data_IF_669077826884
#
_entry.id   IF_669077826884
#
_cell.length_a   1.000
_cell.length_b   1.000
_cell.length_c   1.000
_cell.angle_alpha   90.00
_cell.angle_beta   90.00
_cell.angle_gamma   90.00
#
_symmetry.space_group_name_H-M   'P 1'
#
loop_
_entity.id
_entity.type
_entity.pdbx_description
1 polymer ?
#
# COMPACT_ATOMS: atom_id res chain seq x y z
N UNK A 1 -9.36 -20.78 -2.91
CA UNK A 1 -9.47 -19.17 -2.85
C UNK A 1 -10.88 -19.08 -1.99
N UNK A 2 -11.37 -19.22 -0.94
CA UNK A 2 -12.81 -18.70 -0.52
C UNK A 2 -13.08 -17.23 -1.10
N UNK A 3 -14.09 -17.41 -1.94
CA UNK A 3 -14.52 -16.17 -2.71
C UNK A 3 -15.39 -14.77 -1.37
N UNK A 4 -14.16 -14.45 -0.63
CA UNK A 4 -15.31 -14.11 0.32
C UNK A 4 -15.49 -12.56 -0.20
N UNK A 5 -16.33 -11.96 -0.71
CA UNK A 5 -16.86 -10.77 -0.95
C UNK A 5 -17.57 -10.36 -2.31
N UNK A 6 -17.92 -8.94 -2.59
CA UNK A 6 -18.61 -8.66 -3.83
C UNK A 6 -17.37 -8.58 -4.53
N UNK A 7 -17.40 -8.82 -5.97
CA UNK A 7 -16.42 -8.88 -6.86
C UNK A 7 -16.54 -7.57 -7.72
N UNK A 8 -17.59 -5.65 -7.33
CA UNK A 8 -17.36 -4.91 -8.12
C UNK A 8 -16.44 -3.99 -6.84
N UNK A 9 -16.97 -4.53 -5.40
CA UNK A 9 -16.11 -3.93 -4.63
C UNK A 9 -14.52 -4.12 -4.26
N UNK A 10 -14.31 -5.21 -4.18
CA UNK A 10 -12.86 -5.73 -5.00
C UNK A 10 -12.11 -4.90 -5.99
N UNK A 11 -12.73 -4.57 -7.10
CA UNK A 11 -12.29 -4.02 -7.89
C UNK A 11 -12.42 -2.38 -7.54
N UNK A 12 -13.40 -1.77 -7.15
CA UNK A 12 -13.19 -0.19 -6.75
C UNK A 12 -12.46 -0.28 -5.58
N UNK A 13 -12.03 -0.77 -4.50
CA UNK A 13 -10.89 -0.91 -3.51
C UNK A 13 -9.66 -0.99 -3.76
N UNK A 14 -9.44 -2.04 -4.56
CA UNK A 14 -8.36 -2.09 -5.07
C UNK A 14 -7.27 -1.41 -5.54
N UNK A 15 -8.00 -1.76 -6.96
CA UNK A 15 -7.19 -0.92 -7.94
C UNK A 15 -7.72 0.51 -8.41
N UNK A 16 -8.69 0.93 -7.92
CA UNK A 16 -9.52 2.23 -7.65
C UNK A 16 -8.93 2.57 -6.46
N UNK A 17 -9.10 2.99 -5.37
CA UNK A 17 -8.49 3.43 -4.28
C UNK A 17 -7.38 3.36 -3.52
N UNK A 18 -6.86 2.39 -3.93
CA UNK A 18 -5.80 1.86 -3.07
C UNK A 18 -4.77 1.99 -4.33
N UNK A 19 -4.78 1.66 -5.51
CA UNK A 19 -4.28 2.12 -7.00
C UNK A 19 -4.03 3.69 -6.74
N UNK A 20 -5.20 4.62 -6.73
CA UNK A 20 -5.16 5.90 -6.71
C UNK A 20 -4.35 6.69 -5.98
N UNK A 21 -4.23 5.88 -4.56
CA UNK A 21 -3.99 6.43 -3.32
C UNK A 21 -2.60 6.70 -3.66
N UNK A 22 -1.72 5.25 -4.22
CA UNK A 22 -0.25 5.78 -4.03
C UNK A 22 0.27 5.93 -5.55
N UNK A 23 1.17 6.98 -5.10
CA UNK A 23 1.50 7.59 -6.35
C UNK A 23 3.24 7.22 -6.61
N UNK A 24 3.07 5.97 -7.45
CA UNK A 24 4.78 5.92 -7.38
C UNK A 24 5.50 7.09 -8.32
N UNK A 25 4.66 8.06 -9.44
CA UNK A 25 5.43 8.91 -9.99
C UNK A 25 5.46 9.85 -9.12
N UNK A 26 4.92 10.40 -8.10
CA UNK A 26 5.75 11.73 -7.34
C UNK A 26 6.52 10.63 -6.49
N UNK A 27 7.03 9.28 -5.95
CA UNK A 27 7.99 9.26 -5.19
C UNK A 27 8.90 9.09 -5.89
N UNK A 28 9.04 9.10 -7.49
CA UNK A 28 10.02 8.70 -8.54
C UNK A 28 10.53 10.22 -8.87
N UNK A 29 9.72 11.05 -8.82
CA UNK A 29 10.00 12.77 -9.18
C UNK A 29 10.55 13.34 -8.11
N UNK A 30 10.22 13.05 -6.91
CA UNK A 30 11.19 13.17 -5.23
C UNK A 30 12.65 12.77 -5.46
N UNK A 31 12.49 11.34 -5.78
CA UNK A 31 13.74 10.82 -5.20
C UNK A 31 14.98 11.14 -6.62
N UNK A 32 14.65 11.49 -7.90
CA UNK A 32 15.33 11.99 -8.44
C UNK A 32 15.63 12.93 -8.41
N UNK A 33 14.67 14.00 -8.31
CA UNK A 33 14.83 15.64 -7.79
C UNK A 33 16.24 15.55 -7.43
N UNK A 34 17.25 16.52 -7.70
CA UNK A 34 18.48 17.23 -6.61
C UNK A 34 18.47 17.61 -5.43
N UNK A 35 17.61 18.14 -4.67
CA UNK A 35 17.38 19.19 -3.56
C UNK A 35 16.32 17.73 -2.67
N UNK A 36 15.24 16.98 -2.99
CA UNK A 36 14.34 16.46 -1.84
C UNK A 36 14.53 15.25 -1.99
N UNK A 37 15.14 14.46 -0.71
CA UNK A 37 15.69 13.25 0.15
C UNK A 37 16.35 11.88 -0.88
N UNK A 38 16.40 12.13 -2.27
CA UNK A 38 17.13 10.96 -3.22
C UNK A 38 16.45 9.30 -3.15
N UNK A 39 18.13 8.86 -2.81
CA UNK A 39 17.49 7.37 -2.60
C UNK A 39 17.38 7.06 -1.26
N UNK A 40 17.26 7.71 -0.85
CA UNK A 40 17.16 7.68 0.79
C UNK A 40 15.14 7.48 1.07
N UNK A 41 14.46 8.64 0.53
CA UNK A 41 13.27 8.36 0.42
C UNK A 41 12.12 7.50 -0.48
N UNK A 42 13.07 7.13 -1.60
CA UNK A 42 12.77 6.34 -2.10
C UNK A 42 12.45 4.83 -0.92
N UNK A 43 13.67 4.06 -0.58
CA UNK A 43 14.07 3.26 -0.06
C UNK A 43 13.10 3.34 1.67
N UNK A 44 13.16 4.49 2.22
CA UNK A 44 12.11 4.37 3.29
C UNK A 44 10.61 4.28 3.02
N UNK A 45 10.22 4.60 2.04
CA UNK A 45 8.62 4.85 0.81
C UNK A 45 8.44 3.11 0.90
N UNK A 46 9.51 2.17 0.28
CA UNK A 46 9.29 1.27 0.36
C UNK A 46 8.67 0.75 1.31
N UNK A 47 10.01 0.89 2.51
CA UNK A 47 9.84 0.00 3.37
C UNK A 47 8.73 -0.09 4.30
N UNK A 48 8.32 1.09 4.47
CA UNK A 48 7.39 1.71 4.93
C UNK A 48 5.66 1.42 4.72
N UNK A 49 5.61 1.17 2.96
CA UNK A 49 4.70 0.59 2.44
C UNK A 49 4.31 -1.01 3.01
N UNK A 50 6.00 -1.47 3.18
CA UNK A 50 5.43 -2.74 2.83
C UNK A 50 5.41 -3.55 4.33
N UNK A 51 5.73 -2.37 5.74
CA UNK A 51 6.41 -3.10 6.82
C UNK A 51 3.94 -2.07 7.12
N UNK A 52 3.40 -1.46 6.19
CA UNK A 52 1.62 -1.15 6.47
C UNK A 52 0.74 -2.48 5.92
N UNK A 53 1.34 -2.90 4.84
CA UNK A 53 1.00 -3.88 3.68
C UNK A 53 0.75 -5.25 5.11
N UNK A 54 2.04 -5.40 5.78
CA UNK A 54 2.15 -6.39 6.83
C UNK A 54 1.67 -6.39 8.06
N UNK A 55 1.11 -5.09 8.21
CA UNK A 55 0.41 -4.58 9.90
C UNK A 55 -0.66 -4.99 9.48
N UNK A 56 -1.37 -4.52 8.05
CA UNK A 56 -3.22 -4.24 7.46
C UNK A 56 -3.18 -6.13 7.84
N UNK A 57 -2.88 -7.01 7.19
CA UNK A 57 -2.69 -8.38 7.24
C UNK A 57 -2.77 -9.12 8.34
N UNK A 58 -2.05 -8.79 9.66
CA UNK A 58 -1.69 -9.11 10.80
C UNK A 58 -2.68 -8.87 11.57
N UNK A 59 -3.03 -7.74 11.38
CA UNK A 59 -4.37 -6.83 11.68
C UNK A 59 -5.83 -7.79 11.75
N UNK A 60 -5.94 -7.72 10.32
CA UNK A 60 -7.32 -8.08 10.07
C UNK A 60 -7.44 -9.89 10.52
N UNK A 61 -6.04 -10.76 10.01
CA UNK A 61 -5.69 -12.04 10.81
C UNK A 61 -6.25 -12.27 12.19
N UNK A 62 -5.81 -11.16 12.92
CA UNK A 62 -5.67 -11.16 14.53
C UNK A 62 -7.61 -10.97 14.80
N UNK A 63 -8.18 -9.70 14.17
CA UNK A 63 -9.80 -9.40 14.47
C UNK A 63 -10.33 -10.65 13.54
N UNK A 64 -9.77 -11.50 13.06
CA UNK A 64 -10.88 -12.80 12.65
C UNK A 64 -10.47 -13.65 13.65
N UNK A 65 -9.41 -13.84 14.13
CA UNK A 65 -9.17 -14.71 14.70
C UNK A 65 -9.68 -14.81 16.35
N UNK A 66 -10.29 -13.43 16.82
CA UNK A 66 -11.27 -13.19 17.80
C UNK A 66 -12.56 -13.42 17.50
N UNK A 67 -13.11 -13.73 16.17
CA UNK A 67 -14.48 -14.00 15.35
C UNK A 67 -14.75 -15.64 15.54
#
# INVERSE_FOLDING_TARGET
MQRRGITSLRYFLLPGFCGGLGTFSAVTYEAIAPDEGGFIYLFLNVILSLLAVAASLRLTQKIMSQR
#
